data_IF_356554917978
#
_entry.id   IF_356554917978
#
_cell.length_a   1.000
_cell.length_b   1.000
_cell.length_c   1.000
_cell.angle_alpha   90.00
_cell.angle_beta   90.00
_cell.angle_gamma   90.00
#
_symmetry.space_group_name_H-M   'P 1'
#
loop_
_entity.id
_entity.type
_entity.pdbx_description
1 polymer ?
#
# COMPACT_ATOMS: atom_id res chain seq x y z
N UNK A 1 23.23 -49.46 -5.20
CA UNK A 1 22.23 -48.73 -5.64
C UNK A 1 21.84 -47.96 -4.56
N UNK A 2 21.96 -46.83 -4.39
CA UNK A 2 22.01 -45.51 -3.91
C UNK A 2 21.15 -44.73 -4.47
N UNK A 3 19.60 -44.27 -4.41
CA UNK A 3 18.88 -43.53 -4.57
C UNK A 3 19.05 -41.83 -3.62
N UNK A 4 19.83 -41.57 -4.26
CA UNK A 4 19.71 -40.16 -3.91
C UNK A 4 18.57 -38.96 -3.84
N UNK A 5 18.43 -38.65 -2.71
CA UNK A 5 16.64 -38.18 -2.79
C UNK A 5 17.64 -36.56 -3.28
N UNK A 6 16.43 -36.22 -4.14
CA UNK A 6 16.87 -34.81 -4.74
C UNK A 6 15.33 -33.83 -4.51
N UNK A 7 15.85 -32.81 -4.11
CA UNK A 7 14.65 -31.72 -4.63
C UNK A 7 14.07 -31.29 -2.73
N UNK A 8 14.36 -30.55 -2.19
CA UNK A 8 13.03 -29.86 -1.56
C UNK A 8 13.24 -28.33 -1.20
N UNK A 9 14.50 -27.99 -2.03
CA UNK A 9 15.34 -26.51 -1.84
C UNK A 9 14.26 -25.47 -2.25
N UNK A 10 13.23 -25.04 -3.66
CA UNK A 10 12.73 -24.19 -4.48
C UNK A 10 11.46 -24.04 -3.60
N UNK A 11 10.60 -24.62 -2.29
CA UNK A 11 9.62 -24.81 -1.64
C UNK A 11 9.91 -23.65 -0.79
N UNK A 12 10.60 -23.74 0.01
CA UNK A 12 11.15 -22.68 1.12
C UNK A 12 11.05 -20.97 1.21
N UNK A 13 11.78 -20.91 -0.45
CA UNK A 13 12.44 -19.88 -0.55
C UNK A 13 11.33 -18.96 -1.01
N UNK A 14 10.46 -19.82 -1.87
CA UNK A 14 9.18 -18.87 -2.39
C UNK A 14 8.04 -18.46 -1.20
N UNK A 15 8.36 -19.61 -0.09
CA UNK A 15 7.39 -18.94 0.99
C UNK A 15 7.52 -17.77 1.69
N UNK A 16 9.38 -17.70 2.22
CA UNK A 16 10.07 -16.93 2.81
C UNK A 16 9.87 -15.81 2.25
N UNK A 17 9.77 -15.42 0.82
CA UNK A 17 9.78 -14.09 -0.34
C UNK A 17 8.28 -13.52 -0.07
N UNK A 18 7.95 -14.61 -0.08
CA UNK A 18 6.48 -14.04 0.18
C UNK A 18 6.13 -13.21 1.19
N UNK A 19 6.24 -13.82 2.44
CA UNK A 19 5.74 -13.73 3.41
C UNK A 19 6.48 -11.97 3.64
N UNK A 20 7.88 -12.48 3.71
CA UNK A 20 8.37 -10.99 3.57
C UNK A 20 7.77 -9.48 2.76
N UNK A 21 7.44 -9.98 1.50
CA UNK A 21 6.60 -9.19 0.80
C UNK A 21 5.64 -9.01 1.52
N UNK A 22 4.24 -9.71 1.75
CA UNK A 22 2.97 -9.11 2.55
C UNK A 22 3.57 -8.68 3.85
N UNK A 23 4.62 -8.59 4.60
CA UNK A 23 5.10 -7.93 6.13
C UNK A 23 5.17 -6.49 5.73
N UNK A 24 6.28 -6.64 4.50
CA UNK A 24 6.25 -4.98 3.89
C UNK A 24 5.23 -4.14 3.60
N UNK A 25 4.19 -5.08 2.85
CA UNK A 25 2.90 -4.09 2.07
C UNK A 25 2.31 -3.58 3.34
N UNK A 26 2.04 -4.97 4.30
CA UNK A 26 0.89 -4.45 5.90
C UNK A 26 1.72 -3.32 6.78
N UNK A 27 2.89 -3.10 6.87
CA UNK A 27 3.97 -2.07 7.14
C UNK A 27 4.11 -0.85 6.97
N UNK A 28 3.85 -0.93 5.48
CA UNK A 28 3.45 0.31 4.76
C UNK A 28 2.05 0.76 4.67
N UNK A 29 1.10 -0.17 4.54
CA UNK A 29 -0.41 0.08 4.52
C UNK A 29 -0.98 0.62 6.26
N UNK A 30 0.01 0.52 7.16
CA UNK A 30 -0.79 0.45 8.51
C UNK A 30 -0.33 1.66 8.79
N UNK A 31 1.12 2.47 8.26
CA UNK A 31 1.95 3.64 8.58
C UNK A 31 0.49 4.82 7.62
N UNK A 32 0.25 4.39 6.76
CA UNK A 32 -0.12 5.23 5.86
C UNK A 32 -1.55 5.88 6.45
N UNK A 33 -2.35 4.82 6.65
CA UNK A 33 -3.51 4.91 7.79
C UNK A 33 -4.01 6.37 8.52
N UNK A 34 -2.71 6.65 9.75
CA UNK A 34 -2.54 7.45 10.50
C UNK A 34 -2.62 9.19 9.09
N UNK A 35 -1.58 9.05 8.31
CA UNK A 35 -1.35 10.07 7.50
C UNK A 35 -2.50 10.41 6.81
N UNK A 36 -3.42 9.36 6.32
CA UNK A 36 -4.88 9.76 5.83
C UNK A 36 -6.15 10.53 6.37
N UNK A 37 -5.89 10.23 7.89
CA UNK A 37 -6.40 10.72 8.98
C UNK A 37 -6.08 12.04 9.05
N UNK A 38 -4.27 12.00 9.46
CA UNK A 38 -4.03 13.66 9.52
C UNK A 38 -4.30 14.22 8.35
N UNK A 39 -4.21 13.76 6.88
CA UNK A 39 -4.42 15.04 5.89
C UNK A 39 -5.86 14.89 5.80
N UNK A 40 -6.94 14.46 5.96
CA UNK A 40 -8.44 14.50 6.59
C UNK A 40 -8.53 15.96 7.55
N UNK A 41 -7.83 15.50 8.57
CA UNK A 41 -8.31 16.60 9.62
C UNK A 41 -7.84 18.25 9.23
N UNK A 42 -6.70 17.99 8.68
CA UNK A 42 -5.96 19.30 8.01
C UNK A 42 -6.68 19.97 7.41
N UNK A 43 -7.55 19.26 6.07
CA UNK A 43 -8.03 19.76 5.14
C UNK A 43 -9.43 20.27 5.76
N UNK A 44 -10.21 19.76 6.55
CA UNK A 44 -11.63 20.06 7.27
C UNK A 44 -10.94 21.58 8.29
N UNK A 45 -10.15 21.61 8.86
CA UNK A 45 -9.70 22.65 9.44
C UNK A 45 -9.09 23.87 8.46
N UNK A 46 -8.23 23.89 7.43
CA UNK A 46 -8.25 25.27 6.73
C UNK A 46 -9.41 25.08 5.98
N UNK A 47 -10.66 24.34 4.91
CA UNK A 47 -11.53 24.73 4.48
C UNK A 47 -12.48 25.64 5.43
N UNK A 48 -12.28 25.03 6.83
CA UNK A 48 -12.95 25.84 7.88
C UNK A 48 -12.59 27.30 7.90
N UNK A 49 -11.90 27.61 7.82
CA UNK A 49 -11.45 29.10 8.03
C UNK A 49 -11.37 29.85 6.97
N UNK A 50 -11.44 29.06 5.39
CA UNK A 50 -11.63 29.75 4.50
C UNK A 50 -12.93 30.08 4.02
N UNK A 51 -13.96 29.63 4.59
CA UNK A 51 -15.55 29.76 4.99
C UNK A 51 -15.90 31.08 5.49
N UNK A 52 -14.90 31.74 6.52
CA UNK A 52 -15.89 33.04 7.02
C UNK A 52 -15.44 34.06 6.80
N UNK A 53 -16.74 35.11 6.69
CA UNK A 53 -16.90 36.19 5.81
C UNK A 53 -15.79 37.20 6.36
N UNK A 54 -15.75 38.04 5.65
CA UNK A 54 -14.77 39.49 5.54
C UNK A 54 -14.42 40.09 6.61
N UNK A 55 -15.70 40.06 7.69
CA UNK A 55 -15.08 41.12 8.89
C UNK A 55 -14.38 40.83 10.05
N UNK A 56 -13.63 39.65 9.61
CA UNK A 56 -12.69 39.30 10.93
C UNK A 56 -11.09 38.70 10.40
N UNK A 57 -11.26 39.46 9.12
CA UNK A 57 -9.68 39.09 8.12
C UNK A 57 -8.14 39.23 8.57
N UNK A 58 -8.12 39.97 9.81
CA UNK A 58 -6.44 40.39 10.25
C UNK A 58 -6.44 39.84 11.26
N UNK A 59 -6.90 38.88 12.43
CA UNK A 59 -6.83 37.45 13.08
C UNK A 59 -6.92 36.28 12.49
N UNK A 60 -7.53 36.10 11.33
CA UNK A 60 -7.40 34.80 10.99
C UNK A 60 -6.28 34.38 9.66
N UNK A 61 -5.78 35.62 9.30
CA UNK A 61 -4.62 35.19 8.29
C UNK A 61 -3.65 34.58 8.82
N UNK A 62 -3.57 34.56 10.28
CA UNK A 62 -2.32 33.70 10.94
C UNK A 62 -2.49 32.51 11.40
N UNK A 63 -3.81 32.86 11.80
CA UNK A 63 -4.69 31.14 12.03
C UNK A 63 -4.23 30.15 10.20
N UNK A 64 -4.90 31.01 9.43
CA UNK A 64 -5.15 30.30 7.90
C UNK A 64 -3.57 30.46 7.55
N UNK A 65 -2.73 30.90 7.76
CA UNK A 65 -1.13 30.60 7.42
C UNK A 65 -0.82 29.26 8.00
N UNK A 66 -1.24 29.05 9.36
CA UNK A 66 -0.52 27.59 10.16
C UNK A 66 -1.48 26.36 9.75
N UNK A 67 -2.84 26.78 9.43
CA UNK A 67 -3.76 25.75 8.54
C UNK A 67 -3.04 25.06 7.37
N UNK A 68 -2.83 25.84 6.45
CA UNK A 68 -2.44 25.44 5.14
C UNK A 68 -0.84 24.74 5.35
N UNK A 69 -0.01 25.52 6.40
CA UNK A 69 1.36 24.50 6.60
C UNK A 69 1.21 23.58 6.81
N UNK A 70 0.00 23.30 8.17
CA UNK A 70 0.04 21.60 8.35
C UNK A 70 -0.79 21.14 7.48
N UNK A 71 -1.62 21.47 6.73
CA UNK A 71 -1.99 20.99 5.39
C UNK A 71 -0.80 20.68 4.11
N UNK A 72 -0.08 21.56 3.62
CA UNK A 72 1.00 21.40 2.94
C UNK A 72 2.09 20.21 3.66
N UNK A 73 2.16 20.09 4.69
CA UNK A 73 3.10 18.89 5.31
C UNK A 73 2.10 17.49 5.15
N UNK A 74 0.96 17.82 5.74
CA UNK A 74 -0.02 16.25 5.83
C UNK A 74 0.35 15.94 4.12
N UNK A 75 0.00 16.54 2.94
CA UNK A 75 0.19 16.20 1.33
C UNK A 75 1.57 15.81 1.39
N UNK A 76 2.62 16.14 2.06
CA UNK A 76 3.90 15.99 1.75
C UNK A 76 3.87 14.29 2.34
N UNK A 77 3.30 14.49 3.47
CA UNK A 77 3.93 12.66 4.30
C UNK A 77 2.28 11.86 3.49
N UNK A 78 1.47 12.19 3.27
CA UNK A 78 1.08 11.32 2.00
C UNK A 78 1.59 10.85 1.12
N UNK A 79 2.03 11.81 0.05
CA UNK A 79 2.95 11.39 -1.08
C UNK A 79 3.53 10.30 -0.66
N UNK A 80 4.54 10.51 0.21
CA UNK A 80 5.94 9.83 0.59
C UNK A 80 5.41 8.35 1.12
N UNK A 81 4.27 8.46 1.94
CA UNK A 81 3.79 7.41 2.16
C UNK A 81 2.79 6.67 1.27
N UNK A 82 1.75 7.27 0.17
CA UNK A 82 0.84 6.46 -0.74
C UNK A 82 2.55 5.70 -1.61
N UNK A 83 3.53 6.39 -1.85
CA UNK A 83 4.38 6.20 -2.95
C UNK A 83 4.91 4.87 -2.56
N UNK A 84 5.42 4.56 -0.94
CA UNK A 84 6.02 3.32 -0.19
C UNK A 84 4.67 2.20 -0.13
N UNK A 85 3.85 2.77 0.15
CA UNK A 85 2.55 1.39 -0.32
C UNK A 85 2.59 0.81 -1.68
N UNK A 86 2.65 1.80 -2.58
CA UNK A 86 2.71 1.40 -4.27
C UNK A 86 3.76 0.65 -4.47
N UNK A 87 4.97 1.08 -3.98
CA UNK A 87 5.98 0.25 -3.93
C UNK A 87 6.17 -0.95 -3.50
N UNK A 88 5.66 -1.05 -2.37
CA UNK A 88 5.72 -2.36 -1.50
C UNK A 88 4.15 -3.15 -2.80
N UNK A 89 2.95 -2.97 -2.66
CA UNK A 89 2.08 -3.43 -3.76
C UNK A 89 2.96 -3.88 -4.78
N UNK A 90 3.88 -3.36 -5.84
CA UNK A 90 4.17 -3.82 -6.95
C UNK A 90 5.54 -5.03 -6.50
N UNK A 91 6.22 -4.34 -5.14
CA UNK A 91 6.88 -5.96 -4.94
C UNK A 91 6.36 -6.99 -4.72
N UNK A 92 4.98 -6.99 -4.06
CA UNK A 92 4.50 -8.12 -3.40
C UNK A 92 3.66 -8.95 -4.55
N UNK A 93 3.37 -8.00 -5.96
CA UNK A 93 2.88 -8.71 -7.56
C UNK A 93 3.92 -9.39 -8.50
N UNK A 94 5.45 -8.90 -7.94
CA UNK A 94 6.37 -9.53 -8.51
C UNK A 94 6.85 -11.38 -7.97
N UNK A 95 6.72 -11.43 -6.69
CA UNK A 95 6.63 -12.45 -5.69
C UNK A 95 5.61 -13.58 -6.02
N UNK A 96 5.66 -14.36 -6.67
CA UNK A 96 4.79 -15.64 -7.06
C UNK A 96 3.87 -15.99 -5.51
N UNK A 97 2.83 -16.23 -5.63
CA UNK A 97 1.92 -16.43 -4.43
C UNK A 97 2.21 -17.82 -4.49
N UNK A 98 2.40 -18.59 -2.90
CA UNK A 98 2.50 -19.92 -3.01
C UNK A 98 1.42 -21.17 -2.38
N UNK A 99 0.44 -20.28 -2.42
CA UNK A 99 -0.81 -21.26 -2.44
C UNK A 99 -2.16 -20.59 -3.07
N UNK A 100 -3.24 -21.35 -2.66
CA UNK A 100 -4.06 -20.42 -2.81
C UNK A 100 -4.51 -19.49 -2.28
N UNK A 101 -4.64 -19.49 -0.89
CA UNK A 101 -4.98 -18.53 0.51
C UNK A 101 -4.10 -17.77 -0.17
N UNK A 102 -2.44 -17.42 -0.39
CA UNK A 102 -1.46 -16.16 -0.76
C UNK A 102 -2.49 -15.20 -2.31
N UNK A 103 -2.63 -16.00 -2.98
CA UNK A 103 -3.21 -15.65 -4.11
C UNK A 103 -4.62 -14.78 -4.05
N UNK A 104 -5.23 -15.06 -3.28
CA UNK A 104 -6.61 -14.43 -2.97
C UNK A 104 -6.55 -13.30 -1.77
N UNK A 105 -5.30 -13.03 -1.07
CA UNK A 105 -4.71 -11.76 -0.36
C UNK A 105 -4.43 -10.71 -1.32
N UNK A 106 -3.32 -11.03 -2.63
CA UNK A 106 -3.00 -11.06 -3.58
C UNK A 106 -4.36 -10.11 -4.47
N UNK A 107 -4.81 -10.74 -4.94
CA UNK A 107 -6.35 -10.16 -5.57
C UNK A 107 -7.03 -9.29 -4.66
N UNK A 108 -7.31 -9.30 -3.33
CA UNK A 108 -7.53 -8.20 -2.47
C UNK A 108 -7.10 -6.97 -2.48
N UNK A 109 -5.75 -7.21 -2.16
CA UNK A 109 -4.77 -6.00 -1.98
C UNK A 109 -4.84 -5.12 -3.35
N UNK A 110 -4.89 -6.03 -4.59
CA UNK A 110 -4.99 -5.28 -5.97
C UNK A 110 -6.28 -4.59 -6.14
N UNK A 111 -7.36 -5.18 -5.81
CA UNK A 111 -8.40 -4.48 -5.46
C UNK A 111 -8.61 -3.33 -4.99
N UNK A 112 -8.45 -3.26 -3.73
CA UNK A 112 -7.97 -1.87 -2.76
C UNK A 112 -7.64 -1.18 -3.62
N UNK A 113 -6.30 -1.46 -4.28
CA UNK A 113 -5.23 -0.08 -4.50
C UNK A 113 -5.35 -0.46 -6.01
N UNK A 114 -6.52 -0.26 -6.61
CA UNK A 114 -6.73 0.10 -8.02
C UNK A 114 -5.87 -0.40 -9.15
N UNK A 115 -5.11 -1.48 -8.88
CA UNK A 115 -3.67 -2.22 -9.80
C UNK A 115 -4.18 -2.20 -10.98
N UNK A 116 -3.07 -1.55 -12.43
CA UNK A 116 -2.95 -1.95 -13.86
C UNK A 116 -3.13 -3.27 -13.92
N UNK A 117 -3.06 -3.26 -15.30
CA UNK A 117 -3.68 -4.46 -16.22
C UNK A 117 -2.59 -5.53 -15.81
N UNK A 118 -1.30 -4.78 -15.91
CA UNK A 118 0.02 -5.94 -15.39
C UNK A 118 -0.59 -6.58 -14.25
N UNK A 119 -1.09 -6.71 -13.67
CA UNK A 119 -1.74 -7.34 -12.12
C UNK A 119 -2.61 -8.66 -12.66
N UNK A 120 -3.58 -8.35 -13.58
CA UNK A 120 -4.35 -9.56 -14.35
C UNK A 120 -2.98 -10.67 -14.48
N UNK A 121 -1.88 -10.12 -15.13
CA UNK A 121 -1.44 -11.37 -15.60
C UNK A 121 -0.13 -11.89 -15.07
N UNK A 122 0.08 -11.21 -13.53
CA UNK A 122 0.42 -11.58 -12.67
C UNK A 122 -0.26 -12.51 -11.49
N UNK A 123 -1.67 -12.28 -11.56
CA UNK A 123 -2.54 -13.82 -10.79
C UNK A 123 -2.81 -14.81 -11.95
N UNK A 124 -2.56 -14.29 -13.11
CA UNK A 124 -2.76 -15.57 -13.83
C UNK A 124 -1.74 -16.34 -13.98
N UNK A 125 -0.26 -15.65 -14.20
CA UNK A 125 0.68 -16.90 -13.76
C UNK A 125 0.73 -17.18 -12.27
N UNK A 126 -0.02 -16.97 -11.46
CA UNK A 126 0.44 -17.68 -10.00
C UNK A 126 -0.87 -18.65 -10.21
N UNK A 127 -1.99 -18.69 -10.47
CA UNK A 127 -3.50 -19.29 -10.72
C UNK A 127 -2.40 -20.86 -12.01
N UNK A 128 -1.78 -20.58 -12.93
CA UNK A 128 -1.48 -21.46 -13.80
C UNK A 128 -0.27 -22.31 -13.15
N UNK A 129 0.52 -21.58 -12.37
CA UNK A 129 1.18 -22.08 -11.55
C UNK A 129 1.16 -23.14 -10.29
N UNK A 130 0.37 -22.80 -9.77
CA UNK A 130 -0.76 -23.43 -8.31
C UNK A 130 -1.57 -24.61 -9.65
N UNK A 131 -2.30 -24.45 -10.40
CA UNK A 131 -2.67 -25.69 -10.89
C UNK A 131 -1.78 -26.96 -11.65
N UNK A 132 -0.54 -26.19 -11.88
CA UNK A 132 0.39 -27.53 -12.70
C UNK A 132 1.57 -28.06 -11.50
N UNK A 133 0.70 -27.96 -10.07
CA UNK A 133 1.44 -28.30 -8.96
C UNK A 133 0.62 -29.27 -8.19
N UNK A 134 -0.69 -29.10 -8.61
CA UNK A 134 -1.93 -30.02 -7.96
C UNK A 134 -2.64 -31.86 -9.23
#
# INVERSE_FOLDING_TARGET
MTVQGHTSAHSQTSGDAWTKALTNFIDADARFEPVCAALSQAERAYFALTKKDAHEANRDLLAERRAKKRLDKAYEADRRCGAAVHEAVQALLRVPAPNLSALVSKVEIITRHECDEDCVQSILSDLRSLAARN
#
